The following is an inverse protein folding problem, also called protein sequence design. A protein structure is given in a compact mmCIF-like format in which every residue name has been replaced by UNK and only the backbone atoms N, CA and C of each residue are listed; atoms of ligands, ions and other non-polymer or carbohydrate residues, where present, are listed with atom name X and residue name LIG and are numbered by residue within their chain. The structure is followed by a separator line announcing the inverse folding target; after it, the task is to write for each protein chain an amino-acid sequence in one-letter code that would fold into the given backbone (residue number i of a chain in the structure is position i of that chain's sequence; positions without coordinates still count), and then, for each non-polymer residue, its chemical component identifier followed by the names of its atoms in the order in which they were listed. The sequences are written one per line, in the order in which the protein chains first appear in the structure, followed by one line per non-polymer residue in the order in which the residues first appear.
data_IF_083962428747
#
_entry.id   IF_083962428747
#
_cell.length_a   1.000
_cell.length_b   1.000
_cell.length_c   1.000
_cell.angle_alpha   90.00
_cell.angle_beta   90.00
_cell.angle_gamma   90.00
#
_symmetry.space_group_name_H-M   'P 1'
#
loop_
_entity.id
_entity.type
_entity.pdbx_description
1 polymer ?
#
# COMPACT_ATOMS: atom_id res chain seq x y z
N UNK A 1 10.87 -19.65 -95.55
CA UNK A 1 9.56 -20.11 -93.96
C UNK A 1 10.23 -19.59 -92.41
N UNK A 2 10.16 -18.57 -92.05
CA UNK A 2 9.21 -18.51 -91.21
C UNK A 2 9.72 -18.85 -89.64
N UNK A 3 9.80 -17.76 -88.56
CA UNK A 3 9.43 -16.89 -88.06
C UNK A 3 9.00 -17.62 -87.02
N UNK A 4 9.45 -17.86 -85.70
CA UNK A 4 8.55 -17.42 -84.72
C UNK A 4 9.23 -17.54 -83.10
N UNK A 5 10.15 -17.02 -82.66
CA UNK A 5 10.62 -16.01 -81.12
C UNK A 5 8.75 -15.97 -80.60
N UNK A 6 8.80 -16.84 -79.61
CA UNK A 6 7.39 -16.87 -78.49
C UNK A 6 8.21 -16.28 -77.37
N UNK A 7 7.89 -14.86 -77.27
CA UNK A 7 8.19 -14.00 -75.47
C UNK A 7 7.25 -14.68 -74.81
N UNK A 8 7.84 -15.29 -73.65
CA UNK A 8 6.76 -15.59 -72.13
C UNK A 8 6.44 -14.15 -71.98
N UNK A 9 5.58 -13.78 -71.43
CA UNK A 9 4.71 -12.11 -70.68
C UNK A 9 5.24 -12.61 -69.22
N UNK A 10 6.45 -11.90 -68.82
CA UNK A 10 6.33 -11.72 -67.27
C UNK A 10 4.89 -11.18 -66.86
N UNK A 11 4.08 -11.95 -66.27
CA UNK A 11 3.58 -11.94 -65.02
C UNK A 11 3.77 -10.93 -64.23
N UNK A 12 3.67 -9.29 -63.88
CA UNK A 12 3.87 -8.53 -63.17
C UNK A 12 2.88 -9.00 -62.14
N UNK A 13 3.54 -9.44 -60.92
CA UNK A 13 2.32 -10.20 -59.63
C UNK A 13 2.01 -8.30 -59.21
N UNK A 14 1.07 -7.68 -59.96
CA UNK A 14 0.36 -6.44 -59.09
C UNK A 14 -0.14 -6.27 -57.98
N UNK A 15 0.51 -5.38 -57.09
CA UNK A 15 -0.13 -5.61 -55.53
C UNK A 15 -1.25 -5.87 -55.20
N UNK A 16 -1.64 -6.49 -54.19
CA UNK A 16 -2.69 -6.06 -53.13
C UNK A 16 -2.71 -6.22 -51.91
N UNK A 17 -2.50 -4.82 -51.28
CA UNK A 17 -2.06 -4.47 -49.90
C UNK A 17 -3.55 -3.93 -49.52
N UNK A 18 -3.87 -5.43 -48.84
CA UNK A 18 -5.33 -5.67 -48.13
C UNK A 18 -5.16 -5.68 -46.75
N UNK A 19 -5.52 -4.71 -46.42
CA UNK A 19 -6.18 -4.30 -44.73
C UNK A 19 -5.29 -4.97 -43.58
N UNK A 20 -4.08 -4.90 -42.99
CA UNK A 20 -3.75 -5.19 -41.70
C UNK A 20 -4.08 -4.16 -40.93
N UNK A 21 -5.59 -4.58 -40.25
CA UNK A 21 -6.29 -4.26 -39.62
C UNK A 21 -6.19 -4.86 -38.21
N UNK A 22 -5.43 -3.83 -37.56
CA UNK A 22 -5.51 -3.75 -36.27
C UNK A 22 -6.07 -4.79 -35.28
N UNK A 23 -5.12 -5.43 -35.16
CA UNK A 23 -5.18 -5.98 -34.01
C UNK A 23 -4.37 -5.37 -32.59
N UNK A 24 -5.04 -4.26 -31.93
CA UNK A 24 -4.54 -4.04 -30.66
C UNK A 24 -5.87 -4.03 -29.87
N UNK A 25 -5.82 -5.07 -29.42
CA UNK A 25 -7.52 -5.33 -28.19
C UNK A 25 -6.75 -5.46 -27.49
N UNK A 26 -6.48 -4.97 -26.33
CA UNK A 26 -6.41 -4.79 -24.97
C UNK A 26 -5.00 -6.24 -24.40
N UNK A 27 -4.12 -6.11 -24.03
CA UNK A 27 -3.43 -7.18 -22.89
C UNK A 27 -3.87 -6.37 -21.43
N UNK A 28 -4.62 -7.10 -21.49
CA UNK A 28 -5.16 -7.16 -19.41
C UNK A 28 -4.34 -7.83 -19.03
N UNK A 29 -3.25 -7.43 -18.20
CA UNK A 29 -1.87 -7.53 -17.55
C UNK A 29 -2.95 -7.73 -15.87
N UNK A 30 -3.52 -9.44 -15.62
CA UNK A 30 -4.13 -9.47 -14.92
C UNK A 30 -2.65 -9.73 -13.78
N UNK A 31 -3.17 -8.94 -12.44
CA UNK A 31 -2.37 -9.21 -11.63
C UNK A 31 -2.73 -9.80 -10.58
N UNK A 32 -2.26 -11.04 -10.13
CA UNK A 32 -2.25 -12.00 -9.26
C UNK A 32 -1.46 -11.75 -7.98
N UNK A 33 -2.14 -11.63 -7.03
CA UNK A 33 -1.89 -11.50 -5.41
C UNK A 33 -2.39 -12.69 -4.62
N UNK A 34 -1.63 -13.77 -4.59
CA UNK A 34 -1.79 -15.19 -3.63
C UNK A 34 -2.50 -15.18 -2.49
N UNK A 35 -2.45 -13.81 -1.47
CA UNK A 35 -3.82 -13.21 -0.74
C UNK A 35 -5.27 -13.22 -1.50
N UNK A 36 -5.22 -13.24 -2.62
CA UNK A 36 -6.44 -12.99 -2.95
C UNK A 36 -6.87 -13.52 -4.21
N UNK A 37 -6.89 -15.42 -3.96
CA UNK A 37 -6.77 -16.12 -4.99
C UNK A 37 -8.50 -16.13 -5.59
N UNK A 38 -8.49 -15.77 -6.63
CA UNK A 38 -9.40 -15.44 -7.63
C UNK A 38 -9.85 -14.34 -7.97
N UNK A 39 -8.81 -13.27 -7.11
CA UNK A 39 -9.15 -12.21 -7.99
C UNK A 39 -8.87 -11.86 -9.44
N UNK A 40 -9.75 -11.10 -10.02
CA UNK A 40 -9.78 -11.68 -12.25
C UNK A 40 -9.40 -10.11 -12.30
N UNK A 41 -10.43 -9.08 -11.77
CA UNK A 41 -10.39 -7.36 -12.13
C UNK A 41 -9.25 -6.90 -10.68
N UNK A 42 -8.85 -5.77 -11.32
CA UNK A 42 -8.79 -4.51 -10.13
C UNK A 42 -9.37 -4.21 -9.03
N UNK A 43 -10.88 -4.36 -9.37
CA UNK A 43 -11.97 -4.26 -8.63
C UNK A 43 -11.85 -5.33 -7.61
N UNK A 44 -12.00 -6.74 -8.00
CA UNK A 44 -11.84 -7.90 -7.00
C UNK A 44 -10.97 -8.01 -6.34
N UNK A 45 -9.75 -7.57 -7.08
CA UNK A 45 -8.34 -7.51 -5.86
C UNK A 45 -8.76 -6.31 -4.67
N UNK A 46 -8.66 -5.12 -5.21
CA UNK A 46 -9.15 -4.27 -4.18
C UNK A 46 -10.21 -4.71 -3.18
N UNK A 47 -11.39 -5.46 -3.34
CA UNK A 47 -12.27 -5.76 -2.64
C UNK A 47 -11.95 -6.82 -2.01
N UNK A 48 -11.03 -7.96 -2.12
CA UNK A 48 -10.29 -8.92 -1.37
C UNK A 48 -9.41 -8.15 -0.41
N UNK A 49 -8.89 -7.14 -0.84
CA UNK A 49 -7.64 -6.43 -0.30
C UNK A 49 -8.47 -5.64 1.21
N UNK A 50 -9.48 -4.94 0.64
CA UNK A 50 -9.96 -4.70 2.16
C UNK A 50 -10.69 -5.71 2.88
N UNK A 51 -11.18 -6.84 2.48
CA UNK A 51 -11.76 -8.03 3.18
C UNK A 51 -10.17 -8.52 4.55
N UNK A 52 -8.91 -8.08 3.95
CA UNK A 52 -7.39 -8.83 4.32
C UNK A 52 -7.63 -7.35 5.12
N UNK A 53 -7.23 -6.47 5.38
CA UNK A 53 -7.06 -4.99 5.70
C UNK A 53 -8.18 -5.05 7.15
N UNK A 54 -9.30 -5.61 7.21
CA UNK A 54 -10.29 -5.94 8.05
C UNK A 54 -9.99 -7.27 9.03
N UNK A 55 -9.49 -8.12 8.62
CA UNK A 55 -8.79 -9.08 9.15
C UNK A 55 -7.50 -8.84 10.02
N UNK A 56 -6.47 -7.97 9.55
CA UNK A 56 -5.26 -7.81 10.48
C UNK A 56 -5.79 -6.33 10.98
N UNK A 57 -7.06 -5.80 11.35
CA UNK A 57 -7.49 -4.39 12.48
C UNK A 57 -8.19 -5.41 13.52
N UNK A 58 -8.95 -6.76 13.35
CA UNK A 58 -9.24 -7.34 14.77
C UNK A 58 -7.99 -8.04 14.89
N UNK A 59 -7.48 -8.57 14.69
CA UNK A 59 -5.85 -9.33 15.13
C UNK A 59 -5.17 -8.02 15.98
N UNK A 60 -5.12 -6.86 15.26
CA UNK A 60 -4.65 -5.64 16.36
C UNK A 60 -5.39 -5.36 17.38
N UNK A 61 -6.74 -5.57 17.10
CA UNK A 61 -7.65 -5.03 18.37
C UNK A 61 -7.67 -6.16 19.45
N UNK A 62 -7.50 -7.69 19.33
CA UNK A 62 -7.48 -8.53 19.93
C UNK A 62 -6.10 -8.67 20.44
N UNK A 63 -4.92 -8.01 20.17
CA UNK A 63 -3.43 -7.80 20.68
C UNK A 63 -3.60 -6.22 21.73
N UNK A 64 -3.81 -5.57 21.22
CA UNK A 64 -4.27 -4.07 22.07
C UNK A 64 -5.35 -4.51 23.03
N UNK A 65 -6.23 -4.98 23.25
CA UNK A 65 -7.18 -5.78 24.24
C UNK A 65 -6.63 -6.43 25.40
N UNK A 66 -5.71 -7.63 24.80
CA UNK A 66 -4.63 -8.59 25.66
C UNK A 66 -3.67 -7.43 26.21
N UNK A 67 -2.88 -6.22 25.64
CA UNK A 67 -1.90 -5.39 26.34
C UNK A 67 -3.13 -4.53 27.97
N UNK A 68 -4.25 -4.41 26.88
CA UNK A 68 -5.15 -3.79 28.29
C UNK A 68 -5.35 -4.71 29.49
N UNK A 69 -5.48 -6.05 28.99
CA UNK A 69 -5.65 -7.03 30.30
C UNK A 69 -4.28 -6.87 31.81
N UNK A 70 -3.58 -7.56 30.19
CA UNK A 70 -1.98 -7.38 31.03
C UNK A 70 -1.61 -6.11 32.02
N UNK A 71 -2.08 -5.57 31.79
CA UNK A 71 -1.60 -3.89 32.66
C UNK A 71 -2.58 -3.19 33.10
N UNK A 72 -4.15 -3.84 33.68
CA UNK A 72 -4.89 -3.20 34.15
C UNK A 72 -4.49 -2.55 35.41
N UNK A 73 -3.44 -2.56 35.54
CA UNK A 73 -3.25 -2.14 37.48
C UNK A 73 -1.85 -0.98 36.89
N UNK A 74 -2.03 -0.65 36.06
CA UNK A 74 -0.84 0.01 35.53
C UNK A 74 -1.40 1.17 34.50
N UNK A 75 -2.25 1.82 34.98
CA UNK A 75 -2.86 3.32 34.26
C UNK A 75 -1.66 4.20 33.29
N UNK A 76 -0.55 3.86 33.92
CA UNK A 76 0.18 4.98 33.21
C UNK A 76 0.77 4.57 32.15
N UNK A 77 0.98 3.30 31.73
CA UNK A 77 1.47 2.10 30.75
C UNK A 77 -0.06 2.25 29.83
N UNK A 78 -1.34 2.07 30.32
CA UNK A 78 -2.22 1.72 29.40
C UNK A 78 -1.99 3.36 28.76
N UNK A 79 -2.37 4.63 29.24
CA UNK A 79 -2.26 6.16 28.89
C UNK A 79 -1.51 5.65 28.04
N UNK A 80 0.18 5.62 27.94
CA UNK A 80 0.94 5.78 26.54
C UNK A 80 0.46 4.41 25.80
N UNK A 81 0.20 3.31 26.19
CA UNK A 81 -0.25 2.77 24.92
C UNK A 81 -1.62 3.24 23.89
N UNK A 82 -2.50 3.57 24.57
CA UNK A 82 -3.47 4.62 23.64
C UNK A 82 -2.97 5.79 22.93
N UNK A 83 -2.15 6.68 23.57
CA UNK A 83 -1.49 7.92 22.99
C UNK A 83 -0.72 7.02 21.70
N UNK A 84 0.04 6.69 21.79
CA UNK A 84 0.94 5.53 21.08
C UNK A 84 0.03 5.29 19.69
N UNK A 85 -1.17 4.48 20.29
CA UNK A 85 -1.86 4.04 19.38
C UNK A 85 -2.73 4.78 18.30
N UNK A 86 -3.72 5.59 19.19
CA UNK A 86 -4.03 7.21 18.34
C UNK A 86 -3.17 8.05 17.60
N UNK A 87 -1.60 7.82 17.69
CA UNK A 87 -1.10 8.65 16.97
C UNK A 87 -0.21 8.12 15.41
N UNK A 88 -0.18 6.33 16.18
CA UNK A 88 -0.02 5.78 14.69
C UNK A 88 -1.25 5.54 13.71
N UNK A 89 -2.57 5.65 14.39
CA UNK A 89 -3.13 5.97 12.98
C UNK A 89 -3.25 6.43 12.38
N UNK A 90 -2.67 7.62 12.90
CA UNK A 90 -2.70 8.89 12.22
C UNK A 90 -1.46 9.04 10.73
N UNK A 91 -0.86 8.23 11.67
CA UNK A 91 0.61 8.10 10.78
C UNK A 91 0.26 7.19 9.98
N UNK A 92 -0.10 5.84 10.00
CA UNK A 92 -0.59 5.07 8.58
C UNK A 92 -1.47 5.79 7.85
N UNK A 93 -2.84 6.73 8.45
CA UNK A 93 -3.51 7.47 7.38
C UNK A 93 -2.33 8.58 6.34
N UNK A 94 -1.82 9.04 7.20
CA UNK A 94 -0.96 10.20 6.37
C UNK A 94 0.01 9.51 5.06
N UNK A 95 0.56 8.00 6.02
CA UNK A 95 1.88 7.44 5.52
C UNK A 95 1.32 6.82 3.70
N UNK A 96 0.02 5.92 4.10
CA UNK A 96 -0.50 5.18 3.52
C UNK A 96 -1.03 6.12 1.75
N UNK A 97 -1.58 7.08 2.22
CA UNK A 97 -2.23 8.35 1.50
C UNK A 97 -0.94 9.16 0.87
N UNK A 98 0.28 9.36 1.07
CA UNK A 98 1.31 9.50 0.34
C UNK A 98 1.72 8.40 -0.94
N UNK A 99 1.75 7.34 -0.46
CA UNK A 99 2.06 6.08 -1.61
C UNK A 99 0.38 5.96 -2.15
N UNK A 100 -0.80 6.84 -2.06
CA UNK A 100 -2.17 6.41 -2.90
C UNK A 100 -1.46 7.55 -3.95
N UNK A 101 -0.89 8.77 -3.65
CA UNK A 101 -0.53 9.72 -4.69
C UNK A 101 0.51 9.77 -5.23
N UNK A 102 1.77 8.72 -4.78
CA UNK A 102 2.89 8.45 -5.48
C UNK A 102 2.74 7.65 -6.41
N UNK A 103 1.48 6.41 -7.01
CA UNK A 103 0.70 5.79 -7.74
C UNK A 103 -0.15 6.35 -8.56
N UNK A 104 -0.89 8.11 -8.40
CA UNK A 104 -1.59 8.36 -8.88
C UNK A 104 -1.31 9.05 -10.56
N UNK A 105 -1.51 8.86 -11.79
CA UNK A 105 -3.17 8.51 -11.97
C UNK A 105 -3.09 7.69 -12.04
N UNK A 106 -2.50 6.25 -12.25
CA UNK A 106 -2.79 4.42 -12.56
C UNK A 106 -3.87 4.09 -11.66
N UNK A 107 -4.79 3.05 -12.28
CA UNK A 107 -5.56 2.49 -11.43
C UNK A 107 -5.24 1.34 -10.32
N UNK A 108 -4.08 1.47 -10.02
CA UNK A 108 -3.38 0.24 -8.99
C UNK A 108 -3.41 0.92 -7.85
N UNK A 109 -3.39 2.32 -7.41
CA UNK A 109 -3.01 3.27 -6.56
C UNK A 109 -4.16 2.42 -5.15
N UNK A 110 -5.52 2.53 -5.40
CA UNK A 110 -6.36 1.74 -4.60
C UNK A 110 -5.75 0.78 -3.56
N UNK A 111 -5.01 -0.44 -4.64
CA UNK A 111 -4.21 -1.47 -4.34
C UNK A 111 -3.33 -1.11 -3.30
N UNK A 112 -2.16 -0.46 -4.19
CA UNK A 112 -0.87 0.22 -3.04
C UNK A 112 -1.43 0.76 -1.84
N UNK A 113 -2.57 1.60 -1.51
CA UNK A 113 -2.86 2.27 -0.37
C UNK A 113 -3.23 0.97 0.76
N UNK A 114 -4.40 0.10 0.07
CA UNK A 114 -4.46 -1.03 0.69
C UNK A 114 -3.46 -1.99 1.26
N UNK A 115 -2.29 -2.22 0.37
CA UNK A 115 -1.24 -2.85 0.76
C UNK A 115 -0.23 -2.23 2.19
N UNK A 116 -0.37 -1.04 1.69
CA UNK A 116 0.65 -0.18 2.74
C UNK A 116 -0.35 -0.38 4.32
N UNK A 117 -1.78 -0.51 4.38
CA UNK A 117 -2.24 -0.36 5.65
C UNK A 117 -2.27 -1.44 6.55
N UNK A 118 -2.19 -2.97 5.38
CA UNK A 118 -2.43 -4.55 5.77
C UNK A 118 -0.88 -4.24 6.42
N UNK A 119 0.19 -3.74 5.90
CA UNK A 119 1.65 -3.98 5.93
C UNK A 119 1.70 -3.54 7.46
N UNK A 120 1.20 -2.25 7.88
CA UNK A 120 1.34 -1.73 9.18
C UNK A 120 0.70 -1.48 9.54
N UNK A 121 -0.57 -2.35 9.60
CA UNK A 121 -1.86 -2.85 10.14
C UNK A 121 -0.65 -4.32 11.46
N UNK A 122 -0.46 -5.06 10.16
CA UNK A 122 0.43 -6.52 10.77
C UNK A 122 1.78 -6.12 11.50
N UNK A 123 2.77 -5.06 11.12
CA UNK A 123 3.95 -4.83 11.99
C UNK A 123 3.48 -4.37 13.57
N UNK A 124 2.44 -3.55 13.46
CA UNK A 124 2.12 -3.03 14.41
C UNK A 124 1.38 -4.24 15.95
N UNK A 125 0.96 -5.40 15.59
CA UNK A 125 0.10 -5.81 15.82
C UNK A 125 1.68 -6.88 16.50
N UNK A 126 2.70 -7.29 15.75
CA UNK A 126 4.43 -7.85 16.18
C UNK A 126 4.63 -6.85 17.11
N UNK A 127 4.83 -5.47 17.04
CA UNK A 127 5.62 -4.46 17.81
C UNK A 127 5.12 -4.78 19.31
N UNK A 128 3.59 -4.87 19.15
CA UNK A 128 3.02 -4.88 20.16
C UNK A 128 3.27 -5.85 21.39
N UNK A 129 3.28 -7.38 20.60
CA UNK A 129 3.29 -8.72 20.87
C UNK A 129 4.81 -8.29 21.63
N UNK A 130 5.84 -8.04 20.84
CA UNK A 130 7.25 -8.12 21.17
C UNK A 130 7.45 -7.42 22.39
N UNK A 131 7.17 -5.68 22.34
CA UNK A 131 7.45 -4.91 23.23
C UNK A 131 6.60 -5.23 24.61
N UNK A 132 5.22 -5.93 24.53
CA UNK A 132 4.72 -5.83 25.95
C UNK A 132 3.84 -7.30 26.46
N UNK A 133 4.10 -8.34 25.23
CA UNK A 133 2.59 -9.46 25.40
C UNK A 133 4.15 -10.54 25.74
N UNK A 134 5.35 -10.39 24.95
CA UNK A 134 6.30 -11.98 25.00
C UNK A 134 6.88 -11.74 26.39
N UNK A 135 6.95 -12.95 27.31
CA UNK A 135 6.49 -14.05 26.65
C UNK A 135 5.03 -15.12 26.82
N UNK A 136 4.04 -14.51 26.98
CA UNK A 136 2.88 -15.05 27.31
C UNK A 136 2.30 -16.25 26.33
N UNK A 137 2.33 -17.42 26.81
CA UNK A 137 2.14 -18.62 26.15
C UNK A 137 0.63 -18.43 25.49
N UNK A 138 -0.20 -17.62 25.76
CA UNK A 138 -1.52 -17.99 25.54
C UNK A 138 -1.43 -16.92 23.79
N UNK A 139 -0.70 -15.54 23.63
CA UNK A 139 -0.27 -15.45 22.73
C UNK A 139 0.53 -15.21 22.05
N UNK A 140 0.38 -16.12 20.51
CA UNK A 140 1.60 -16.71 19.91
C UNK A 140 2.05 -15.58 19.20
N UNK A 141 3.22 -15.56 19.04
CA UNK A 141 3.93 -14.53 17.90
C UNK A 141 2.81 -14.22 16.59
N UNK A 142 2.47 -12.73 16.42
CA UNK A 142 1.40 -12.87 15.38
C UNK A 142 1.93 -13.46 13.83
N UNK A 143 3.29 -13.54 13.66
CA UNK A 143 4.10 -13.75 12.55
C UNK A 143 3.61 -15.48 12.16
N UNK A 144 3.62 -16.21 13.44
CA UNK A 144 3.11 -17.42 13.33
C UNK A 144 1.85 -18.32 13.26
N UNK A 145 0.53 -17.28 13.63
CA UNK A 145 -0.71 -17.52 13.26
C UNK A 145 -0.78 -18.09 11.60
N UNK A 146 -1.97 -19.11 11.87
CA UNK A 146 -2.19 -19.79 10.14
C UNK A 146 -2.85 -18.74 9.82
N UNK A 147 -3.75 -18.00 9.96
CA UNK A 147 -4.58 -17.05 9.10
C UNK A 147 -3.58 -16.09 8.81
N UNK A 148 -2.39 -15.55 8.54
CA UNK A 148 -1.62 -14.86 7.79
C UNK A 148 -0.44 -15.12 6.80
N UNK A 149 -0.25 -16.59 6.55
CA UNK A 149 0.18 -16.98 5.29
C UNK A 149 -0.44 -16.92 4.01
N UNK A 150 1.05 -15.94 3.37
CA UNK A 150 1.60 -14.78 3.29
C UNK A 150 2.16 -13.74 2.48
N UNK A 151 1.76 -12.62 2.53
CA UNK A 151 2.55 -11.80 1.39
C UNK A 151 4.11 -12.61 1.53
N UNK A 152 4.69 -12.41 0.33
CA UNK A 152 6.20 -12.18 -0.40
C UNK A 152 6.07 -10.76 0.26
N UNK A 153 7.10 -10.17 1.10
CA UNK A 153 7.69 -8.68 1.09
C UNK A 153 7.99 -8.75 -0.93
N UNK A 154 7.24 -7.30 -1.51
CA UNK A 154 7.84 -7.16 -2.87
C UNK A 154 9.15 -6.84 -2.71
N UNK A 155 9.93 -7.64 -3.76
CA UNK A 155 11.35 -7.47 -3.88
C UNK A 155 11.39 -5.83 -4.22
N UNK A 156 12.18 -5.27 -3.64
CA UNK A 156 12.47 -3.99 -3.83
C UNK A 156 12.80 -3.80 -5.26
N UNK A 157 12.90 -4.23 -6.39
CA UNK A 157 13.37 -4.57 -7.38
C UNK A 157 11.94 -4.24 -8.28
N UNK A 158 10.72 -4.60 -7.94
CA UNK A 158 9.65 -4.57 -8.59
C UNK A 158 8.76 -3.27 -7.76
N UNK A 159 9.58 -2.54 -7.09
CA UNK A 159 9.00 -1.03 -7.29
C UNK A 159 9.71 -0.16 -8.19
N UNK A 160 8.54 0.84 -9.00
CA UNK A 160 9.24 1.93 -9.85
C UNK A 160 10.18 2.32 -9.69
N UNK A 161 11.28 2.44 -10.49
CA UNK A 161 12.53 3.24 -9.47
C UNK A 161 11.66 4.96 -9.22
N UNK A 162 12.25 5.40 -8.35
CA UNK A 162 12.09 7.04 -7.79
C UNK A 162 12.63 7.52 -8.86
N UNK A 163 11.03 8.34 -9.52
CA UNK A 163 11.27 9.11 -10.57
C UNK A 163 12.04 10.02 -10.48
N UNK A 164 12.95 9.69 -11.97
CA UNK A 164 14.17 11.01 -11.62
C UNK A 164 13.70 12.38 -11.19
N UNK A 165 14.41 13.09 -10.85
CA UNK A 165 13.96 14.55 -9.94
C UNK A 165 13.68 15.15 -11.41
N UNK A 166 12.70 15.71 -11.55
CA UNK A 166 11.78 16.68 -12.82
C UNK A 166 12.96 17.59 -12.35
N UNK A 167 13.99 18.56 -13.96
CA UNK A 167 14.44 19.09 -13.73
C UNK A 167 14.10 20.60 -13.30
N UNK A 168 14.42 20.85 -12.74
CA UNK A 168 13.38 22.25 -12.56
C UNK A 168 12.87 23.19 -11.31
N UNK A 169 12.82 22.27 -10.01
CA UNK A 169 12.89 22.41 -8.52
C UNK A 169 13.98 23.05 -7.90
N UNK A 170 14.52 23.71 -8.56
CA UNK A 170 15.85 24.57 -7.35
C UNK A 170 14.98 25.24 -6.69
N UNK A 171 14.91 25.39 -5.31
CA UNK A 171 14.74 26.06 -4.31
C UNK A 171 15.56 25.87 -3.28
N UNK A 172 16.04 26.47 -2.75
CA UNK A 172 17.27 27.00 -1.85
C UNK A 172 16.81 25.86 -0.63
N UNK A 173 17.90 24.86 -0.54
CA UNK A 173 18.14 24.00 0.84
C UNK A 173 19.10 25.01 1.53
N UNK A 174 18.50 25.81 2.52
CA UNK A 174 19.52 26.23 3.68
C UNK A 174 18.78 25.67 5.09
N UNK A 175 19.34 24.27 5.10
CA UNK A 175 19.43 24.03 6.49
C UNK A 175 20.15 25.21 7.51
N UNK A 176 19.88 25.66 8.50
CA UNK A 176 20.47 24.30 10.37
C UNK A 176 19.56 24.47 11.21
N UNK A 177 19.34 23.33 11.61
CA UNK A 177 18.38 22.88 12.62
C UNK A 177 17.27 22.33 12.42
N UNK A 178 17.30 20.70 12.39
CA UNK A 178 16.21 19.56 12.54
C UNK A 178 16.02 20.29 14.21
N UNK A 179 15.35 21.19 14.67
CA UNK A 179 14.61 20.84 15.69
C UNK A 179 13.45 20.50 15.75
N UNK A 180 13.24 18.95 16.50
CA UNK A 180 11.89 18.06 16.74
C UNK A 180 11.12 19.26 17.03
N UNK A 181 10.04 19.62 16.20
CA UNK A 181 8.79 19.99 16.84
C UNK A 181 7.93 19.07 17.59
N UNK A 182 8.09 19.85 19.20
CA UNK A 182 7.33 19.23 20.27
C UNK A 182 5.85 19.95 19.65
N UNK A 183 4.62 19.25 19.59
CA UNK A 183 3.32 19.66 19.49
C UNK A 183 3.47 20.61 20.40
N UNK A 184 2.91 21.76 19.70
CA UNK A 184 2.04 23.23 20.14
C UNK A 184 1.23 23.19 21.00
N UNK A 185 1.24 23.05 22.62
CA UNK A 185 -0.17 23.46 22.91
C UNK A 185 -1.50 23.72 22.53
N UNK A 186 -2.98 23.55 21.97
CA UNK A 186 -3.63 24.16 21.85
C UNK A 186 -4.12 24.94 22.84
N UNK A 187 -3.86 26.18 22.74
CA UNK A 187 -4.42 27.26 24.02
C UNK A 187 -5.85 27.13 24.40
N UNK A 188 -5.72 26.79 25.78
CA UNK A 188 -7.00 26.89 26.12
C UNK A 188 -7.52 28.13 26.25
N UNK A 189 -8.19 29.05 26.03
CA UNK A 189 -8.90 29.80 26.01
C UNK A 189 -9.77 29.89 27.11
N UNK A 190 -9.62 30.21 28.51
CA UNK A 190 -10.30 30.31 29.31
C UNK A 190 -11.68 31.01 29.45
N UNK A 191 -12.99 30.62 29.69
CA UNK A 191 -13.67 31.59 29.98
C UNK A 191 -14.18 32.12 31.24
N UNK A 192 -14.84 33.15 32.07
CA UNK A 192 -14.76 33.60 32.94
C UNK A 192 -15.70 32.96 33.86
N UNK A 193 -15.05 32.96 35.12
CA UNK A 193 -16.12 32.87 36.98
C UNK A 193 -17.39 33.49 36.16
N UNK A 194 -18.51 32.93 36.55
CA UNK A 194 -19.40 33.66 36.56
C UNK A 194 -19.76 33.41 38.50
N UNK A 195 -19.72 35.00 39.38
CA UNK A 195 -20.48 34.86 40.60
C UNK A 195 -21.68 35.38 40.21
N UNK A 196 -22.57 34.68 40.88
CA UNK A 196 -24.07 35.10 41.43
C UNK A 196 -24.62 33.82 41.92
#
# INVERSE_FOLDING_TARGET
MNRSESSTPTRHLRRRPRALLLACILSSSAMADDRCPGAVTTLDLEQCLEQLLLREQVMLDRYLSAAEEEFRDRPSILAAVAEAQEAWIAFVAADCRAIHERWAPGSLRGYMSLDCRIAHTARRTRDLWADFLNPDPSLPDPASEPDRSPLPALPETDLPPPGGLLPGSRGQAENPEVSCLAPKPLGVRGRPAARG
#
